data_IF_475589736397
#
_entry.id   IF_475589736397
#
_cell.length_a   1.000
_cell.length_b   1.000
_cell.length_c   1.000
_cell.angle_alpha   90.00
_cell.angle_beta   90.00
_cell.angle_gamma   90.00
#
_symmetry.space_group_name_H-M   'P 1'
#
loop_
_entity.id
_entity.type
_entity.pdbx_description
1 polymer ?
#
# COMPACT_ATOMS: atom_id res chain seq x y z
N UNK A 1 -15.95 -1.19 -19.45
CA UNK A 1 -15.57 -2.72 -18.34
C UNK A 1 -14.06 -2.43 -18.41
N UNK A 2 -13.86 -1.77 -16.65
CA UNK A 2 -12.11 -2.09 -16.63
C UNK A 2 -11.65 -3.27 -16.29
N UNK A 3 -10.59 -3.24 -17.46
CA UNK A 3 -10.04 -5.00 -17.02
C UNK A 3 -9.59 -5.58 -15.37
N UNK A 4 -9.79 -6.45 -14.76
CA UNK A 4 -9.68 -6.73 -13.35
C UNK A 4 -7.77 -6.59 -13.98
N UNK A 5 -7.36 -5.97 -12.49
CA UNK A 5 -6.00 -5.52 -11.97
C UNK A 5 -5.07 -7.09 -12.12
N UNK A 6 -4.11 -7.15 -12.22
CA UNK A 6 -2.95 -8.05 -12.99
C UNK A 6 -1.78 -7.57 -11.96
N UNK A 7 -1.26 -5.91 -11.62
CA UNK A 7 -0.47 -6.47 -11.05
C UNK A 7 -0.68 -4.94 -9.87
N UNK A 8 -0.68 -5.01 -8.77
CA UNK A 8 -1.22 -4.18 -7.70
C UNK A 8 -0.07 -3.94 -6.93
N UNK A 9 -0.30 -2.45 -6.34
CA UNK A 9 0.56 -2.42 -5.36
C UNK A 9 0.23 -1.64 -4.25
N UNK A 10 0.28 -2.52 -3.06
CA UNK A 10 -0.26 -1.71 -1.55
C UNK A 10 0.79 -0.98 -1.30
N UNK A 11 0.40 0.47 -1.02
CA UNK A 11 1.34 1.06 0.14
C UNK A 11 0.56 2.04 0.87
N UNK A 12 1.58 0.86 2.04
CA UNK A 12 0.91 1.56 3.69
C UNK A 12 2.67 1.25 4.28
N UNK A 13 3.35 2.29 5.07
CA UNK A 13 4.76 2.44 5.31
C UNK A 13 4.89 2.10 6.85
N UNK A 14 3.60 2.02 7.46
CA UNK A 14 4.17 1.74 8.67
C UNK A 14 3.17 2.77 9.39
N UNK A 15 2.39 2.81 10.64
CA UNK A 15 3.34 2.06 11.76
C UNK A 15 2.97 0.52 11.91
N UNK A 16 3.63 -0.35 12.98
CA UNK A 16 3.25 -1.96 13.04
C UNK A 16 2.03 -1.90 12.98
N UNK A 17 0.84 -1.17 13.59
CA UNK A 17 -0.46 -1.79 13.89
C UNK A 17 -1.48 -0.86 12.87
N UNK A 18 -0.92 0.06 11.94
CA UNK A 18 -1.18 0.30 11.03
C UNK A 18 -1.05 -0.90 9.71
N UNK A 19 -0.02 -1.31 9.65
CA UNK A 19 -0.21 -2.47 8.56
C UNK A 19 -0.66 -3.77 9.13
N UNK A 20 -0.95 -4.32 10.50
CA UNK A 20 -1.85 -4.91 10.92
C UNK A 20 -3.40 -4.76 10.25
N UNK A 21 -3.61 -3.50 10.66
CA UNK A 21 -4.74 -3.22 9.80
C UNK A 21 -5.20 -3.17 8.64
N UNK A 22 -3.93 -3.26 7.99
CA UNK A 22 -4.07 -3.13 6.43
C UNK A 22 -4.36 -4.90 5.66
N UNK A 23 -3.62 -5.52 6.60
CA UNK A 23 -3.70 -7.20 6.09
C UNK A 23 -4.92 -7.58 5.59
N UNK A 24 -6.40 -7.34 6.20
CA UNK A 24 -7.55 -7.89 5.60
C UNK A 24 -7.57 -7.50 3.91
N UNK A 25 -6.82 -6.71 3.51
CA UNK A 25 -6.99 -5.75 2.03
C UNK A 25 -5.91 -6.71 1.18
N UNK A 26 -5.06 -6.86 1.53
CA UNK A 26 -3.86 -8.20 1.16
C UNK A 26 -4.98 -9.21 0.81
N UNK A 27 -5.44 -9.98 1.66
CA UNK A 27 -6.34 -11.51 1.84
C UNK A 27 -7.33 -10.92 0.57
N UNK A 28 -8.20 -10.00 1.14
CA UNK A 28 -9.34 -9.91 0.10
C UNK A 28 -8.95 -9.59 -1.54
N UNK A 29 -7.69 -8.97 -1.91
CA UNK A 29 -7.42 -9.00 -2.77
C UNK A 29 -6.91 -10.26 -3.65
N UNK A 30 -6.40 -10.82 -2.56
CA UNK A 30 -5.87 -12.13 -3.36
C UNK A 30 -6.71 -13.21 -3.24
N UNK A 31 -8.08 -13.10 -2.35
CA UNK A 31 -9.11 -14.05 -3.01
C UNK A 31 -9.77 -13.53 -4.12
N UNK A 32 -10.10 -12.51 -4.63
CA UNK A 32 -10.87 -11.99 -5.25
C UNK A 32 -10.21 -12.04 -6.99
N UNK A 33 -8.49 -12.12 -6.78
CA UNK A 33 -7.90 -11.93 -7.20
C UNK A 33 -6.55 -12.79 -7.17
N UNK A 34 -6.68 -14.08 -7.80
CA UNK A 34 -6.28 -15.37 -6.97
C UNK A 34 -4.54 -14.90 -8.16
N UNK A 35 -4.72 -14.70 -9.76
CA UNK A 35 -3.63 -14.71 -10.28
C UNK A 35 -2.72 -13.24 -10.49
N UNK A 36 -3.23 -11.91 -9.50
CA UNK A 36 -2.61 -11.08 -9.71
C UNK A 36 -1.51 -10.72 -8.78
N UNK A 37 -0.46 -10.37 -9.50
CA UNK A 37 1.00 -9.89 -8.92
C UNK A 37 0.45 -8.66 -7.35
N UNK A 38 1.09 -9.19 -6.25
CA UNK A 38 0.36 -8.12 -5.02
C UNK A 38 1.53 -7.88 -4.33
N UNK A 39 2.44 -6.83 -4.76
CA UNK A 39 3.25 -6.62 -4.08
C UNK A 39 3.04 -5.59 -2.82
N UNK A 40 4.15 -5.30 -1.91
CA UNK A 40 3.31 -4.09 -0.46
C UNK A 40 4.49 -3.51 -0.44
N UNK A 41 4.52 -2.30 -0.70
CA UNK A 41 5.43 -0.73 -0.27
C UNK A 41 5.34 -0.79 1.48
N UNK A 42 6.45 -0.69 1.73
CA UNK A 42 6.73 -0.72 3.75
C UNK A 42 8.11 -0.12 3.76
N UNK A 43 7.90 0.60 5.08
CA UNK A 43 9.27 1.09 5.56
C UNK A 43 9.93 0.20 6.26
N UNK A 44 11.15 0.17 6.37
CA UNK A 44 11.91 -0.61 6.42
C UNK A 44 11.99 -0.93 7.87
N UNK A 45 11.58 0.00 9.16
CA UNK A 45 11.48 -0.26 10.52
C UNK A 45 10.14 -1.25 10.42
N UNK A 46 9.41 -1.75 9.82
CA UNK A 46 7.99 -2.24 9.98
C UNK A 46 8.11 -3.63 9.23
N UNK A 47 9.26 -4.12 7.93
CA UNK A 47 8.78 -5.09 6.91
C UNK A 47 9.05 -6.46 7.41
N UNK A 48 9.07 -6.17 8.88
CA UNK A 48 9.53 -7.98 9.61
C UNK A 48 7.90 -8.82 9.80
N UNK A 49 7.02 -7.76 10.18
CA UNK A 49 5.40 -8.49 9.95
C UNK A 49 4.77 -8.50 8.90
N UNK A 50 5.36 -8.11 7.46
CA UNK A 50 5.32 -8.67 6.13
C UNK A 50 5.78 -9.89 6.16
N UNK A 51 6.94 -10.39 6.04
CA UNK A 51 7.81 -11.40 6.00
C UNK A 51 6.94 -12.34 5.37
N UNK A 52 7.30 -13.44 4.64
CA UNK A 52 6.86 -14.34 4.21
C UNK A 52 5.34 -14.35 4.25
N UNK A 53 4.36 -13.54 4.25
CA UNK A 53 3.18 -13.34 4.36
C UNK A 53 2.35 -13.46 3.09
N UNK A 54 1.22 -14.94 2.98
CA UNK A 54 1.11 -15.75 2.10
C UNK A 54 0.49 -15.18 1.11
N UNK A 55 -0.63 -14.16 1.14
CA UNK A 55 -0.87 -13.03 0.15
C UNK A 55 -0.42 -12.11 -0.78
N UNK A 56 1.20 -11.58 -0.22
CA UNK A 56 1.97 -11.02 -0.87
C UNK A 56 3.22 -12.21 -1.97
N UNK A 57 3.46 -11.73 -3.37
CA UNK A 57 4.55 -11.62 -4.46
C UNK A 57 5.61 -11.33 -3.92
N UNK A 58 5.54 -10.20 -3.63
CA UNK A 58 6.77 -9.43 -3.03
C UNK A 58 6.52 -8.25 -2.26
N UNK A 59 7.35 -7.76 -1.32
CA UNK A 59 7.98 -6.92 -0.52
C UNK A 59 8.69 -5.83 -0.67
N UNK A 60 8.46 -4.59 -0.66
CA UNK A 60 9.07 -3.64 -1.33
C UNK A 60 9.76 -2.91 -0.83
N UNK A 61 10.99 -2.56 0.36
CA UNK A 61 11.14 -1.97 1.25
C UNK A 61 11.77 -0.71 1.13
N UNK A 62 11.31 0.62 1.47
CA UNK A 62 12.21 1.74 1.48
C UNK A 62 12.46 2.77 3.23
N UNK A 63 13.32 3.38 3.07
CA UNK A 63 13.83 3.73 4.10
C UNK A 63 13.93 5.73 3.93
N UNK A 64 12.57 6.09 3.54
CA UNK A 64 12.11 7.25 3.90
C UNK A 64 12.92 8.08 5.58
N UNK A 65 12.69 7.36 5.98
CA UNK A 65 12.83 8.00 7.31
C UNK A 65 14.37 8.34 7.69
N UNK A 66 15.10 7.34 6.90
CA UNK A 66 16.57 7.30 6.84
C UNK A 66 17.15 8.42 5.46
N UNK A 67 16.79 8.36 4.84
CA UNK A 67 17.16 9.78 3.82
C UNK A 67 16.09 10.93 4.17
N UNK A 68 15.36 10.94 4.89
CA UNK A 68 15.07 12.27 5.50
C UNK A 68 16.10 12.89 6.65
N UNK A 69 16.70 11.76 7.51
CA UNK A 69 17.57 12.21 8.35
C UNK A 69 19.24 12.67 7.82
N UNK A 70 19.33 12.10 6.68
CA UNK A 70 20.44 11.76 6.05
C UNK A 70 20.72 12.30 4.63
N UNK A 71 20.41 13.93 4.80
CA UNK A 71 20.52 14.26 3.17
C UNK A 71 22.03 14.60 2.35
N UNK A 72 22.31 13.82 2.34
CA UNK A 72 23.99 13.50 1.49
C UNK A 72 23.25 12.73 0.03
N UNK A 73 24.66 12.64 -0.79
CA UNK A 73 24.56 12.33 -2.05
C UNK A 73 23.87 10.82 -2.12
N UNK A 74 24.51 9.79 -1.16
CA UNK A 74 24.38 8.76 -0.98
C UNK A 74 22.83 8.57 -1.03
N UNK A 75 22.19 9.10 -0.15
CA UNK A 75 20.78 9.43 0.35
C UNK A 75 19.79 9.62 -1.05
N UNK A 76 20.08 10.58 -1.62
CA UNK A 76 19.52 10.83 -3.09
C UNK A 76 19.94 9.86 -3.92
N UNK A 77 21.03 9.18 -4.39
CA UNK A 77 21.16 7.74 -5.39
C UNK A 77 20.39 7.14 -4.99
N UNK A 78 20.11 6.57 -3.52
CA UNK A 78 19.37 5.42 -2.57
C UNK A 78 17.98 5.76 -3.40
N UNK A 79 17.54 6.87 -2.90
CA UNK A 79 15.82 7.05 -3.46
C UNK A 79 15.56 7.10 -4.44
N UNK A 80 16.77 7.92 -5.56
CA UNK A 80 16.26 7.85 -7.01
C UNK A 80 15.99 6.13 -7.59
N UNK A 81 17.40 5.31 -7.30
CA UNK A 81 16.98 4.37 -7.27
C UNK A 81 15.98 2.94 -7.30
N UNK A 82 15.61 3.78 -5.59
CA UNK A 82 14.03 3.01 -5.60
C UNK A 82 13.00 3.36 -6.18
N UNK A 83 12.96 4.98 -6.74
CA UNK A 83 12.28 5.25 -7.39
C UNK A 83 11.83 4.27 -9.26
N UNK A 84 13.47 4.41 -9.41
CA UNK A 84 13.65 3.84 -10.54
C UNK A 84 13.01 2.26 -10.41
N UNK A 85 13.36 1.74 -9.96
CA UNK A 85 12.48 -0.09 -9.68
C UNK A 85 11.38 0.49 -9.72
N UNK A 86 10.61 1.13 -8.61
CA UNK A 86 9.09 1.06 -8.26
C UNK A 86 8.62 1.31 -9.59
N UNK A 87 8.67 2.13 -10.62
CA UNK A 87 8.86 2.71 -11.92
C UNK A 87 8.89 1.27 -12.89
N UNK A 88 9.86 0.56 -12.91
CA UNK A 88 10.25 -0.58 -13.49
C UNK A 88 9.56 -1.52 -13.33
N UNK A 89 8.75 -2.00 -12.01
CA UNK A 89 7.90 -2.76 -11.73
C UNK A 89 6.37 -2.88 -12.53
N UNK A 90 5.78 -1.76 -13.13
CA UNK A 90 4.73 -1.45 -14.14
C UNK A 90 3.56 -1.47 -13.45
N UNK A 91 3.28 -1.19 -12.35
CA UNK A 91 1.73 -1.71 -11.71
C UNK A 91 0.73 -1.02 -12.61
N UNK A 92 -0.08 -1.65 -12.14
CA UNK A 92 -1.98 -1.19 -13.33
C UNK A 92 -2.67 -0.71 -12.07
N UNK A 93 -2.33 -0.75 -10.63
CA UNK A 93 -3.12 -0.62 -9.69
C UNK A 93 -2.53 -0.52 -8.47
N UNK A 94 -2.46 0.90 -8.01
CA UNK A 94 -1.72 1.52 -6.64
C UNK A 94 -2.92 1.61 -5.67
N UNK A 95 -3.47 0.60 -4.54
CA UNK A 95 -3.88 1.06 -3.18
C UNK A 95 -2.72 1.56 -2.28
N UNK A 96 -2.98 3.17 -2.03
CA UNK A 96 -2.81 4.17 -0.71
C UNK A 96 -3.25 4.14 0.09
N UNK A 97 -3.62 3.04 1.24
CA UNK A 97 -3.70 3.00 2.73
C UNK A 97 -3.02 3.56 3.69
N UNK A 98 -2.59 4.40 3.36
CA UNK A 98 -1.71 5.55 4.32
C UNK A 98 -2.31 6.77 4.21
N UNK A 99 -2.69 7.38 2.86
CA UNK A 99 -2.91 8.75 3.23
C UNK A 99 -2.78 10.05 3.76
N UNK A 100 -1.34 9.79 3.10
CA UNK A 100 -0.59 11.21 3.50
C UNK A 100 0.50 11.42 2.31
N UNK A 101 0.87 12.65 2.54
CA UNK A 101 1.31 13.39 1.30
C UNK A 101 2.50 12.85 0.79
N UNK A 102 3.15 11.89 1.80
CA UNK A 102 4.28 11.36 1.37
C UNK A 102 4.32 9.71 0.62
N UNK A 103 3.05 9.27 1.01
CA UNK A 103 2.35 8.08 0.24
C UNK A 103 2.28 8.45 -1.09
N UNK A 104 1.18 9.40 -1.16
CA UNK A 104 0.43 10.04 -2.38
C UNK A 104 1.75 10.24 -3.71
N UNK A 105 2.85 10.75 -3.18
CA UNK A 105 4.15 10.80 -4.11
C UNK A 105 4.70 10.16 -3.94
N UNK A 106 4.68 9.02 -3.50
CA UNK A 106 5.31 7.31 -3.89
C UNK A 106 4.30 6.94 -4.80
N UNK A 107 2.73 6.73 -4.64
CA UNK A 107 1.90 6.53 -5.61
C UNK A 107 2.20 6.79 -6.89
N UNK A 108 2.40 8.05 -7.56
CA UNK A 108 2.47 9.16 -8.45
C UNK A 108 3.75 8.99 -8.80
N UNK A 109 4.68 8.37 -8.15
CA UNK A 109 6.37 8.21 -8.70
C UNK A 109 6.33 6.78 -9.60
N UNK A 110 5.31 5.97 -8.80
CA UNK A 110 5.30 4.75 -9.35
C UNK A 110 4.51 4.60 -10.54
N UNK A 111 4.22 5.71 -11.27
CA UNK A 111 3.88 5.82 -12.85
C UNK A 111 2.67 4.95 -13.19
N UNK A 112 2.11 4.16 -12.49
CA UNK A 112 0.70 3.64 -12.00
C UNK A 112 -0.63 4.22 -12.86
N UNK A 113 -1.09 3.77 -13.52
CA UNK A 113 -2.24 4.65 -14.19
C UNK A 113 -3.59 4.74 -13.33
N UNK A 114 -3.90 4.10 -12.33
CA UNK A 114 -5.37 3.51 -11.67
C UNK A 114 -4.23 3.83 -10.31
N UNK A 115 -4.73 5.02 -9.47
CA UNK A 115 -4.13 5.54 -8.29
C UNK A 115 -5.61 5.51 -7.19
N UNK A 116 -5.18 4.12 -6.62
CA UNK A 116 -6.75 4.36 -5.62
C UNK A 116 -6.13 4.98 -4.04
N UNK A 117 -7.23 5.87 -3.85
CA UNK A 117 -7.15 6.32 -2.32
C UNK A 117 -8.27 6.81 -1.72
N UNK A 118 -8.24 7.58 -0.31
CA UNK A 118 -9.13 7.69 0.53
C UNK A 118 -9.84 9.31 -0.36
N UNK A 119 -11.27 9.05 0.64
CA UNK A 119 -11.73 10.22 0.74
C UNK A 119 -10.68 11.51 0.96
N UNK A 120 -10.97 12.67 0.64
CA UNK A 120 -10.74 13.78 1.39
C UNK A 120 -10.53 14.41 2.52
N UNK A 121 -11.60 13.79 2.81
CA UNK A 121 -12.03 13.67 5.05
C UNK A 121 -11.90 12.48 5.22
N UNK A 122 -11.31 11.68 5.23
CA UNK A 122 -10.70 10.62 5.44
C UNK A 122 -9.02 9.93 5.16
N UNK A 123 -8.58 11.27 4.57
CA UNK A 123 -6.94 11.18 4.38
C UNK A 123 -6.63 11.90 5.64
N UNK A 124 -5.64 11.06 6.16
CA UNK A 124 -5.03 11.89 7.44
C UNK A 124 -4.08 13.28 7.41
N UNK A 125 -3.56 12.97 5.97
CA UNK A 125 -3.14 14.85 5.22
C UNK A 125 -4.45 14.70 3.93
N UNK A 126 -4.74 16.04 3.87
CA UNK A 126 -5.47 16.02 2.49
C UNK A 126 -5.18 16.09 1.46
N UNK A 127 -4.35 16.83 1.06
CA UNK A 127 -3.06 17.58 0.32
C UNK A 127 -2.74 15.59 -0.67
N UNK A 128 -2.98 15.06 0.04
CA UNK A 128 -2.84 13.38 -0.48
C UNK A 128 -3.83 12.95 -1.63
N UNK A 129 -4.63 13.55 -1.77
CA UNK A 129 -6.16 14.05 -2.93
C UNK A 129 -5.25 14.40 -4.33
N UNK A 130 -4.20 15.08 -4.37
CA UNK A 130 -3.93 15.35 -5.62
C UNK A 130 -2.83 14.09 -6.29
N UNK A 131 -2.23 13.36 -5.35
CA UNK A 131 -1.74 11.88 -6.27
C UNK A 131 -2.56 10.90 -6.21
N UNK A 132 -3.93 10.89 -5.83
CA UNK A 132 -4.35 10.04 -6.38
C UNK A 132 -5.53 10.09 -7.50
N UNK A 133 -6.06 9.18 -8.01
CA UNK A 133 -7.06 9.92 -9.43
C UNK A 133 -8.43 8.96 -9.26
N UNK A 134 -8.29 7.68 -8.12
CA UNK A 134 -9.20 7.14 -7.80
C UNK A 134 -9.54 7.17 -6.56
N UNK A 135 -11.11 7.75 -5.79
CA UNK A 135 -10.81 7.73 -4.11
C UNK A 135 -12.70 7.08 -4.26
N UNK A 136 -11.82 6.00 -2.98
CA UNK A 136 -13.49 5.52 -2.53
C UNK A 136 -14.39 7.28 -1.71
N UNK A 137 -15.41 6.85 -1.46
CA UNK A 137 -16.74 7.26 -0.96
C UNK A 137 -16.01 7.57 0.29
N UNK A 138 -16.77 8.90 0.46
CA UNK A 138 -16.74 8.89 2.31
C UNK A 138 -17.76 8.16 3.18
N UNK A 139 -16.52 7.86 4.13
CA UNK A 139 -16.73 7.14 4.62
C UNK A 139 -17.35 7.83 6.54
N UNK A 140 -16.93 8.40 6.49
CA UNK A 140 -17.45 9.36 7.70
C UNK A 140 -15.89 8.83 9.06
N UNK A 141 -16.31 9.39 10.44
CA UNK A 141 -15.23 9.38 11.39
C UNK A 141 -15.59 8.45 12.38
N UNK A 142 -17.23 7.42 11.90
CA UNK A 142 -17.13 6.59 13.01
C UNK A 142 -17.15 5.16 12.77
N UNK A 143 -16.39 4.86 11.27
CA UNK A 143 -15.72 3.39 10.76
C UNK A 143 -14.58 3.61 11.31
N UNK A 144 -14.14 2.63 11.80
CA UNK A 144 -12.77 1.68 12.18
C UNK A 144 -11.66 1.67 10.58
N UNK A 145 -10.84 1.79 11.15
CA UNK A 145 -9.51 1.77 10.43
C UNK A 145 -9.47 0.62 9.10
N UNK A 146 -9.54 -0.96 9.68
CA UNK A 146 -9.63 -1.43 8.77
C UNK A 146 -11.11 -1.86 7.89
N UNK A 147 -12.67 -1.15 8.05
CA UNK A 147 -12.95 -0.98 7.27
C UNK A 147 -13.10 0.32 6.43
N UNK A 148 -12.20 1.43 6.88
CA UNK A 148 -11.65 2.33 5.54
C UNK A 148 -10.67 1.70 4.71
N UNK A 149 -9.70 0.85 5.05
CA UNK A 149 -8.77 0.57 4.27
C UNK A 149 -9.55 -0.77 3.29
N UNK A 150 -10.87 -1.45 3.54
CA UNK A 150 -11.20 -2.26 2.34
C UNK A 150 -12.15 -1.94 1.95
N UNK A 151 -12.97 -0.14 2.27
CA UNK A 151 -13.98 0.32 1.24
C UNK A 151 -12.88 0.91 0.12
N UNK A 152 -11.90 0.95 0.42
CA UNK A 152 -11.34 1.30 -1.03
C UNK A 152 -10.98 0.15 -2.41
N UNK A 153 -11.15 -1.20 -1.73
CA UNK A 153 -11.64 -2.41 -2.52
C UNK A 153 -13.10 -2.16 -3.50
N UNK A 154 -13.81 -1.33 -2.98
CA UNK A 154 -15.15 -0.69 -3.94
C UNK A 154 -14.72 -0.49 -5.22
N UNK A 155 -13.26 0.47 -5.50
CA UNK A 155 -12.85 0.52 -6.90
C UNK A 155 -12.95 -0.60 -7.78
N UNK A 156 -12.59 -1.48 -6.79
CA UNK A 156 -11.85 -2.74 -7.73
C UNK A 156 -13.05 -3.50 -7.93
N UNK A 157 -14.36 -3.06 -7.51
CA UNK A 157 -15.49 -3.63 -7.56
C UNK A 157 -15.70 -4.93 -6.86
N UNK A 158 -15.14 -4.76 -5.31
CA UNK A 158 -14.98 -6.16 -4.62
C UNK A 158 -16.01 -5.14 -3.55
N UNK A 159 -16.98 -6.06 -2.87
CA UNK A 159 -18.18 -5.78 -2.34
C UNK A 159 -17.90 -6.93 -0.70
N UNK A 160 -17.67 -7.68 -0.88
CA UNK A 160 -17.39 -9.04 -0.25
C UNK A 160 -15.77 -9.01 0.20
N UNK A 161 -15.61 -8.73 1.78
CA UNK A 161 -13.82 -8.53 2.27
C UNK A 161 -14.07 -9.80 3.63
N UNK A 162 -12.53 -9.81 3.07
CA UNK A 162 -12.19 -11.07 4.29
C UNK A 162 -11.28 -10.39 5.25
N UNK A 163 -11.70 -10.30 6.52
CA UNK A 163 -11.40 -10.17 7.75
C UNK A 163 -10.29 -11.19 8.21
N UNK A 164 -9.60 -11.93 7.50
CA UNK A 164 -8.13 -12.68 7.99
C UNK A 164 -7.06 -11.60 8.03
N UNK A 165 -5.80 -11.69 9.32
CA UNK A 165 -5.48 -10.98 9.33
C UNK A 165 -3.74 -12.09 9.01
N UNK A 166 -3.58 -12.72 8.16
CA UNK A 166 -2.38 -13.56 7.87
C UNK A 166 -0.94 -12.62 8.30
N UNK A 167 -0.73 -13.41 9.63
CA UNK A 167 1.04 -12.83 9.71
C UNK A 167 1.33 -14.37 9.75
N UNK A 168 2.75 -14.06 9.43
CA UNK A 168 3.42 -15.70 8.86
C UNK A 168 4.55 -14.89 10.06
N UNK A 169 4.31 -16.23 11.48
CA UNK A 169 5.13 -16.41 12.89
C UNK A 169 6.36 -16.80 12.43
N UNK A 170 7.89 -16.25 12.31
CA UNK A 170 9.14 -16.97 12.26
C UNK A 170 9.21 -17.61 13.24
N UNK A 171 9.12 -18.81 13.27
CA UNK A 171 10.43 -19.99 14.70
C UNK A 171 11.23 -19.38 14.60
N UNK A 172 11.46 -18.79 15.66
CA UNK A 172 13.13 -18.84 16.21
C UNK A 172 13.72 -20.18 16.27
N UNK A 173 14.31 -20.56 15.11
CA UNK A 173 15.33 -21.91 15.43
C UNK A 173 16.29 -21.52 16.29
N UNK A 174 16.26 -22.40 17.35
CA UNK A 174 16.90 -22.25 18.64
C UNK A 174 18.49 -22.90 18.11
#
# INVERSE_FOLDING_TARGET
MSSSPKNILILKLGSLGDIVHALPVARTLRTNFPEARISWLVEDGAKDILYQNPDLDELIVVRLKYWRKNLNQSSFHEAGTAVRELRSKKFDTVLDLQGLIKSGVLSALSGSPRRIGFHRKDCREWLNVFFTNDRASYLGNNNHIVEKNLALLKQLGISNYNYEFPISVQEESE
#
